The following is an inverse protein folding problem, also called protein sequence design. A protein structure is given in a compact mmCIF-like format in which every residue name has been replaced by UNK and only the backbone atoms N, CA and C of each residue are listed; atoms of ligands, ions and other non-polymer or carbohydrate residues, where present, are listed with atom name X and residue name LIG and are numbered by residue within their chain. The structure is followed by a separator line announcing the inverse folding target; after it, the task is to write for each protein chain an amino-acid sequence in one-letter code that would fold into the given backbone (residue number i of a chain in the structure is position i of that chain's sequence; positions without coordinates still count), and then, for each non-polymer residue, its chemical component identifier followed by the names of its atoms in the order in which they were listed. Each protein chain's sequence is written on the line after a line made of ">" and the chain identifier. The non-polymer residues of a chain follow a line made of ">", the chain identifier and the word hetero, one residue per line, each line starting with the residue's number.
data_IF_760389732093
#
_entry.id   IF_760389732093
#
_cell.length_a   1.000
_cell.length_b   1.000
_cell.length_c   1.000
_cell.angle_alpha   90.00
_cell.angle_beta   90.00
_cell.angle_gamma   90.00
#
_symmetry.space_group_name_H-M   'P 1'
#
loop_
_entity.id
_entity.type
_entity.pdbx_description
1 polymer ?
#
# COMPACT_ATOMS: atom_id res chain seq x y z
N UNK A 1 -10.45 7.30 21.58
CA UNK A 1 -11.29 7.77 19.98
C UNK A 1 -10.92 6.58 19.47
N UNK A 2 -12.10 5.68 19.26
CA UNK A 2 -12.20 4.61 18.09
C UNK A 2 -12.75 5.36 16.76
N UNK A 3 -11.83 5.27 15.98
CA UNK A 3 -12.19 5.05 14.52
C UNK A 3 -12.29 4.33 13.08
N UNK A 4 -13.47 4.19 12.19
CA UNK A 4 -13.52 3.36 11.52
C UNK A 4 -11.73 3.27 10.50
N UNK A 5 -11.44 2.03 10.82
CA UNK A 5 -9.91 1.49 10.19
C UNK A 5 -9.82 1.69 8.89
N UNK A 6 -10.72 2.07 7.38
CA UNK A 6 -10.98 2.12 6.29
C UNK A 6 -9.87 2.99 5.42
N UNK A 7 -10.26 4.48 6.15
CA UNK A 7 -8.99 5.44 5.49
C UNK A 7 -7.59 5.11 5.96
N UNK A 8 -7.39 4.83 6.99
CA UNK A 8 -6.03 4.42 7.29
C UNK A 8 -5.51 3.43 6.43
N UNK A 9 -6.11 2.10 6.54
CA UNK A 9 -5.93 0.95 5.58
C UNK A 9 -5.82 1.03 4.42
N UNK A 10 -6.65 1.84 3.88
CA UNK A 10 -6.41 1.78 2.57
C UNK A 10 -4.83 2.93 1.87
N UNK A 11 -4.86 3.65 2.57
CA UNK A 11 -3.56 4.61 2.60
C UNK A 11 -2.60 3.73 2.98
N UNK A 12 -2.21 3.03 3.91
CA UNK A 12 -1.23 1.88 4.30
C UNK A 12 -1.11 0.96 2.79
N UNK A 13 -1.96 0.39 2.74
CA UNK A 13 -1.89 -0.28 1.21
C UNK A 13 -1.20 0.51 -0.31
N UNK A 14 -1.66 1.72 -0.69
CA UNK A 14 -1.30 2.39 -1.34
C UNK A 14 0.15 3.01 -1.21
N UNK A 15 0.91 3.02 0.14
CA UNK A 15 2.51 3.31 0.73
C UNK A 15 3.20 2.43 0.17
N UNK A 16 2.52 1.15 0.76
CA UNK A 16 3.55 -0.34 0.63
C UNK A 16 3.28 -0.52 -0.88
N UNK A 17 2.34 -0.88 -1.54
CA UNK A 17 2.70 -1.09 -2.78
C UNK A 17 3.04 -0.35 -4.01
N UNK A 18 2.78 1.26 -3.56
CA UNK A 18 3.98 2.30 -4.18
C UNK A 18 5.39 2.15 -4.04
N UNK A 19 5.49 1.75 -2.66
CA UNK A 19 7.01 1.91 -2.41
C UNK A 19 7.75 0.35 -2.89
N UNK A 20 6.55 -0.47 -2.76
CA UNK A 20 6.82 -1.99 -3.53
C UNK A 20 7.09 -2.10 -5.37
N UNK A 21 6.26 -0.74 -5.66
CA UNK A 21 6.06 -0.79 -7.09
C UNK A 21 7.23 0.08 -7.59
N UNK A 22 8.26 0.99 -6.77
CA UNK A 22 9.07 2.11 -6.92
C UNK A 22 10.47 0.98 -7.17
N UNK A 23 10.27 0.20 -5.82
CA UNK A 23 11.90 -0.60 -5.70
C UNK A 23 11.76 -1.63 -6.97
N UNK A 24 10.58 -2.55 -7.51
CA UNK A 24 10.38 -3.58 -8.25
C UNK A 24 10.31 -2.93 -9.59
N UNK A 25 9.96 -1.66 -9.90
CA UNK A 25 10.33 -0.70 -11.13
C UNK A 25 11.77 -1.07 -11.84
N UNK A 26 12.28 -0.12 -10.69
CA UNK A 26 13.77 -0.21 -10.87
C UNK A 26 14.61 -1.31 -11.28
N UNK A 27 14.66 -2.36 -10.48
CA UNK A 27 15.03 -3.27 -10.44
C UNK A 27 14.95 -4.42 -11.38
N UNK A 28 13.40 -4.93 -11.80
CA UNK A 28 12.72 -5.78 -12.17
C UNK A 28 11.85 -5.61 -13.23
N UNK A 29 11.24 -4.23 -13.58
CA UNK A 29 10.31 -3.76 -14.69
C UNK A 29 11.16 -2.68 -15.56
N UNK A 30 12.01 -2.30 -15.45
CA UNK A 30 12.77 -1.73 -16.40
C UNK A 30 13.08 -1.62 -17.63
N UNK A 31 12.56 -2.82 -18.53
CA UNK A 31 12.16 -2.79 -19.63
C UNK A 31 10.99 -3.25 -19.92
N UNK A 32 9.52 -2.80 -18.84
CA UNK A 32 8.51 -3.12 -19.39
C UNK A 32 7.74 -1.90 -19.69
N UNK A 33 6.75 -1.56 -20.72
CA UNK A 33 6.03 -0.54 -21.03
C UNK A 33 5.34 -0.12 -19.85
N UNK A 34 5.37 1.64 -20.09
CA UNK A 34 4.32 2.09 -19.10
C UNK A 34 3.08 1.82 -18.22
N UNK A 35 2.18 1.44 -20.00
CA UNK A 35 1.16 0.79 -19.76
C UNK A 35 0.93 -0.85 -18.78
N UNK A 36 1.86 -1.55 -18.75
CA UNK A 36 1.73 -2.28 -18.26
C UNK A 36 2.35 -2.46 -16.73
N UNK A 37 3.66 -1.59 -16.46
CA UNK A 37 3.47 -1.45 -15.38
C UNK A 37 2.66 -0.64 -14.46
N UNK A 38 1.96 0.37 -15.01
CA UNK A 38 0.82 1.09 -14.61
C UNK A 38 -0.72 -0.14 -14.05
N UNK A 39 -1.37 -0.98 -15.43
CA UNK A 39 -2.05 -2.12 -15.07
C UNK A 39 -1.72 -3.24 -14.15
N UNK A 40 -0.15 -3.28 -13.95
CA UNK A 40 0.00 -4.08 -12.82
C UNK A 40 -0.26 -3.87 -11.22
N UNK A 41 0.80 -2.27 -10.94
CA UNK A 41 0.06 -1.66 -10.03
C UNK A 41 -1.39 -1.87 -9.45
N UNK A 42 -2.01 -1.09 -10.54
CA UNK A 42 -3.62 -0.97 -9.67
C UNK A 42 -4.38 -2.91 -9.55
N UNK A 43 -3.91 -3.64 -10.46
CA UNK A 43 -4.31 -4.82 -10.24
C UNK A 43 -3.98 -5.52 -8.78
N UNK A 44 -2.44 -5.15 -8.31
CA UNK A 44 -1.99 -5.30 -7.17
C UNK A 44 -2.45 -4.95 -6.15
N UNK A 45 -2.67 -3.29 -6.12
CA UNK A 45 -3.61 -2.47 -4.93
C UNK A 45 -5.03 -3.21 -5.01
N UNK A 46 -5.88 -3.59 -6.56
CA UNK A 46 -7.18 -3.98 -6.53
C UNK A 46 -7.34 -5.36 -5.37
N UNK A 47 -6.31 -6.16 -6.03
CA UNK A 47 -6.06 -7.47 -5.06
C UNK A 47 -6.01 -7.28 -3.74
N UNK A 48 -5.15 -6.31 -3.00
CA UNK A 48 -5.20 -6.26 -2.06
C UNK A 48 -6.24 -5.80 -1.37
N UNK A 49 -6.79 -4.62 -1.38
CA UNK A 49 -7.94 -3.86 -0.86
C UNK A 49 -8.77 -4.70 -1.00
N UNK A 50 -9.45 -5.93 -2.04
CA UNK A 50 -10.42 -6.52 -2.23
C UNK A 50 -9.83 -7.48 -0.89
N UNK A 51 -8.91 -8.01 -1.04
CA UNK A 51 -8.85 -9.23 0.38
C UNK A 51 -8.91 -8.53 1.67
N UNK A 52 -8.60 -6.80 2.45
CA UNK A 52 -8.95 -6.62 3.60
C UNK A 52 -10.19 -5.89 3.74
N UNK A 53 -10.90 -5.79 2.33
CA UNK A 53 -12.24 -6.19 2.18
C UNK A 53 -13.18 -7.01 2.70
N UNK A 54 -12.70 -8.11 1.90
CA UNK A 54 -13.29 -9.21 2.65
C UNK A 54 -13.00 -9.84 3.61
N UNK A 55 -12.07 -9.82 4.21
CA UNK A 55 -11.56 -10.09 6.14
C UNK A 55 -12.39 -9.35 6.80
N UNK A 56 -13.02 -8.30 6.61
CA UNK A 56 -13.95 -7.59 7.56
C UNK A 56 -13.34 -6.63 8.18
N UNK A 57 -11.47 -6.45 8.03
CA UNK A 57 -10.74 -5.61 8.46
C UNK A 57 -11.12 -4.30 8.24
N UNK A 58 -11.95 -3.64 7.62
CA UNK A 58 -12.38 -2.53 7.28
C UNK A 58 -13.07 -1.96 8.33
N UNK A 59 -14.20 -3.08 8.78
CA UNK A 59 -14.98 -2.81 9.52
C UNK A 59 -14.47 -2.48 11.32
N UNK A 60 -13.54 -3.33 11.69
CA UNK A 60 -12.82 -3.17 12.87
C UNK A 60 -12.80 -1.71 13.71
N UNK A 61 -12.92 -1.36 14.91
CA UNK A 61 -12.74 -0.17 15.23
C UNK A 61 -11.32 -0.58 15.72
N UNK A 62 -10.23 0.15 15.35
CA UNK A 62 -8.93 0.16 16.18
C UNK A 62 -8.55 1.61 16.92
N UNK A 63 -7.87 1.64 17.82
CA UNK A 63 -7.04 2.96 17.86
C UNK A 63 -6.76 3.62 17.08
N UNK A 64 -7.06 5.03 16.88
CA UNK A 64 -6.41 5.82 16.04
C UNK A 64 -4.50 5.71 16.10
N UNK A 65 -4.00 5.58 16.86
CA UNK A 65 -2.33 5.53 17.19
C UNK A 65 -2.20 4.24 16.20
N UNK A 66 -2.80 3.29 16.32
CA UNK A 66 -2.57 2.01 15.52
C UNK A 66 -2.79 2.23 14.18
N UNK A 67 -3.76 2.80 13.75
CA UNK A 67 -3.95 3.45 12.47
C UNK A 67 -3.06 4.51 12.13
N UNK A 68 -2.57 5.63 13.11
CA UNK A 68 -1.47 6.51 12.10
C UNK A 68 -0.38 5.44 12.45
N UNK A 69 0.02 4.80 12.69
CA UNK A 69 1.46 3.65 13.02
C UNK A 69 1.27 3.23 11.92
N UNK A 70 0.27 2.26 11.23
CA UNK A 70 0.43 1.62 10.12
C UNK A 70 0.56 2.60 9.16
N UNK A 71 -0.42 3.95 8.51
CA UNK A 71 -0.05 5.18 7.72
C UNK A 71 1.99 5.07 7.58
N UNK A 72 1.88 5.14 9.06
CA UNK A 72 3.74 5.89 9.21
C UNK A 72 4.93 4.49 8.49
N UNK A 73 4.31 4.02 9.12
CA UNK A 73 4.86 2.47 8.23
C UNK A 73 5.08 2.31 7.25
N UNK A 74 3.70 2.34 6.36
CA UNK A 74 3.52 2.41 4.65
C UNK A 74 4.42 3.41 4.18
N UNK A 75 4.77 4.88 4.89
CA UNK A 75 5.31 5.76 4.11
C UNK A 75 6.89 5.56 4.51
N UNK A 76 7.28 5.22 5.57
CA UNK A 76 8.74 4.72 5.66
C UNK A 76 9.46 3.78 4.99
N UNK A 77 8.37 2.90 4.58
CA UNK A 77 8.70 1.52 3.63
C UNK A 77 9.02 2.37 2.33
N UNK A 78 7.93 2.90 1.44
CA UNK A 78 8.37 3.84 0.44
C UNK A 78 9.01 4.54 0.47
N UNK A 79 10.07 5.61 1.45
CA UNK A 79 10.61 6.33 1.31
C UNK A 79 12.29 5.23 1.49
N UNK A 80 12.01 4.13 2.21
CA UNK A 80 13.22 3.27 2.35
C UNK A 80 13.64 2.69 0.47
N UNK A 81 12.39 2.03 0.51
CA UNK A 81 12.55 1.55 -1.02
C UNK A 81 12.73 2.52 -2.49
N UNK A 82 12.42 3.84 -2.24
CA UNK A 82 12.96 4.97 -3.16
C UNK A 82 14.13 5.09 -2.81
N UNK A 83 14.57 5.25 -1.65
CA UNK A 83 16.32 5.41 -1.68
C UNK A 83 17.15 4.10 -1.83
N UNK A 84 16.76 3.08 -2.18
CA UNK A 84 17.34 1.54 -2.09
C UNK A 84 16.95 1.04 -3.78
N UNK A 85 16.40 1.93 -4.46
CA UNK A 85 16.53 2.33 -6.07
C UNK A 85 17.45 2.73 -6.76
#
# INVERSE_FOLDING_TARGET
>A
MYWKLRLPLMLAVFGIVAGLFDGLSATLLANASYVARSASYLMIVGIIIYILEKTGINEKRAHVLISVAMILFGFIFEAFMLSAA
#
